data_IF_706773463721
#
_entry.id   IF_706773463721
#
_cell.length_a   1.000
_cell.length_b   1.000
_cell.length_c   1.000
_cell.angle_alpha   90.00
_cell.angle_beta   90.00
_cell.angle_gamma   90.00
#
_symmetry.space_group_name_H-M   'P 1'
#
loop_
_entity.id
_entity.type
_entity.pdbx_description
1 polymer ?
#
# COMPACT_ATOMS: atom_id res chain seq x y z
N UNK A 1 -26.51 12.18 2.30
CA UNK A 1 -27.08 10.32 2.60
C UNK A 1 -26.06 9.37 3.43
N UNK A 2 -24.36 9.34 3.40
CA UNK A 2 -23.97 9.30 4.67
C UNK A 2 -24.19 9.55 5.74
N UNK A 3 -24.67 10.19 6.93
CA UNK A 3 -24.94 10.63 7.81
C UNK A 3 -26.60 9.61 8.04
N UNK A 4 -27.03 9.73 7.13
CA UNK A 4 -28.41 8.71 7.14
C UNK A 4 -27.78 7.60 7.57
N UNK A 5 -26.93 6.60 6.70
CA UNK A 5 -26.50 5.36 6.76
C UNK A 5 -26.14 5.25 8.14
N UNK A 6 -24.92 6.17 8.61
CA UNK A 6 -24.28 6.06 10.28
C UNK A 6 -25.21 5.93 11.16
N UNK A 7 -26.52 6.25 10.74
CA UNK A 7 -27.71 5.98 11.85
C UNK A 7 -28.72 4.73 11.86
N UNK A 8 -28.94 4.61 10.89
CA UNK A 8 -29.84 3.37 9.75
C UNK A 8 -29.35 2.24 10.37
N UNK A 9 -30.90 1.04 10.75
CA UNK A 9 -30.03 -0.25 11.12
C UNK A 9 -29.65 -1.21 9.57
N UNK A 10 -29.16 -1.97 10.26
CA UNK A 10 -28.45 -3.01 9.94
C UNK A 10 -29.66 -3.36 8.35
N UNK A 11 -31.04 -4.18 9.22
CA UNK A 11 -32.13 -4.43 8.07
C UNK A 11 -32.39 -3.06 7.06
N UNK A 12 -32.50 -2.46 7.26
CA UNK A 12 -32.91 -1.12 6.27
C UNK A 12 -31.81 -0.82 4.96
N UNK A 13 -30.44 -1.07 5.73
CA UNK A 13 -29.44 -0.53 4.80
C UNK A 13 -29.28 -1.87 3.48
N UNK A 14 -29.69 -3.37 4.28
CA UNK A 14 -29.26 -3.97 3.80
C UNK A 14 -30.27 -4.38 2.68
N UNK A 15 -31.80 -4.03 2.95
CA UNK A 15 -33.00 -3.63 1.99
C UNK A 15 -32.58 -3.19 1.22
N UNK A 16 -32.12 -1.51 1.53
CA UNK A 16 -31.63 -0.72 0.57
C UNK A 16 -30.44 -1.52 -0.69
N UNK A 17 -29.77 -2.09 -0.01
CA UNK A 17 -28.65 -2.93 -1.20
C UNK A 17 -29.66 -3.88 -1.85
N UNK A 18 -30.11 -4.42 -1.28
CA UNK A 18 -30.75 -5.54 -2.30
C UNK A 18 -32.21 -4.52 -3.16
N UNK A 19 -32.66 -3.81 -3.08
CA UNK A 19 -33.21 -3.13 -3.78
C UNK A 19 -32.83 -2.54 -4.73
N UNK A 20 -31.70 -1.66 -4.64
CA UNK A 20 -31.18 -0.47 -5.58
C UNK A 20 -31.37 -1.17 -6.90
N UNK A 21 -31.24 -0.70 -7.92
CA UNK A 21 -31.36 -0.38 -9.21
C UNK A 21 -29.44 -0.79 -9.45
N UNK A 22 -29.02 -1.64 -10.55
CA UNK A 22 -27.92 -2.14 -10.29
C UNK A 22 -26.38 -0.87 -10.58
N UNK A 23 -26.93 0.45 -11.24
CA UNK A 23 -26.33 1.68 -11.66
C UNK A 23 -25.82 2.04 -10.34
N UNK A 24 -26.75 1.73 -9.13
CA UNK A 24 -27.32 3.00 -7.92
C UNK A 24 -25.93 2.02 -6.91
N UNK A 25 -25.86 0.82 -7.21
CA UNK A 25 -25.38 -0.18 -6.37
C UNK A 25 -23.90 0.16 -5.99
N UNK A 26 -22.96 0.67 -6.74
CA UNK A 26 -21.71 1.32 -6.40
C UNK A 26 -21.74 2.55 -5.59
N UNK A 27 -22.29 3.36 -5.84
CA UNK A 27 -22.39 4.80 -4.95
C UNK A 27 -22.93 4.37 -3.10
N UNK A 28 -23.89 3.11 -3.47
CA UNK A 28 -24.30 2.83 -2.32
C UNK A 28 -23.39 2.01 -1.49
N UNK A 29 -22.55 1.14 -1.68
CA UNK A 29 -21.55 0.62 -1.61
C UNK A 29 -20.56 1.78 -0.89
N UNK A 30 -20.22 2.20 -1.43
CA UNK A 30 -19.10 3.61 -1.75
C UNK A 30 -19.91 4.00 -0.08
N UNK A 31 -20.97 4.82 -0.13
CA UNK A 31 -21.34 5.49 1.15
C UNK A 31 -21.73 4.98 2.22
N UNK A 32 -21.93 3.53 2.33
CA UNK A 32 -22.18 2.60 3.36
C UNK A 32 -20.50 2.56 4.11
N UNK A 33 -19.88 2.32 3.05
CA UNK A 33 -18.13 1.81 3.63
C UNK A 33 -17.82 3.25 4.62
N UNK A 34 -18.23 4.62 3.77
CA UNK A 34 -17.54 5.87 4.11
C UNK A 34 -18.33 6.61 5.63
N UNK A 35 -19.89 5.68 5.93
CA UNK A 35 -20.30 5.90 7.07
C UNK A 35 -20.05 5.04 8.34
N UNK A 36 -19.17 4.24 8.01
CA UNK A 36 -17.97 3.31 9.39
C UNK A 36 -18.97 2.78 10.37
N UNK A 37 -20.61 2.80 10.10
CA UNK A 37 -21.66 2.26 11.23
C UNK A 37 -21.49 0.72 11.08
N UNK A 38 -21.38 0.02 12.56
CA UNK A 38 -21.37 -1.02 12.27
C UNK A 38 -22.69 -2.18 11.76
N UNK A 39 -23.90 -1.10 12.21
CA UNK A 39 -24.52 -1.26 11.24
C UNK A 39 -24.60 -1.62 9.32
N UNK A 40 -24.14 -0.41 9.19
CA UNK A 40 -23.45 -0.41 7.42
C UNK A 40 -22.53 -1.66 7.05
N UNK A 41 -21.68 -2.27 7.55
CA UNK A 41 -20.42 -2.68 7.47
C UNK A 41 -21.04 -3.89 7.65
N UNK A 42 -22.09 -4.26 8.68
CA UNK A 42 -22.58 -5.73 9.09
C UNK A 42 -23.36 -5.98 7.81
N UNK A 43 -24.08 -4.73 6.94
CA UNK A 43 -25.01 -4.87 6.05
C UNK A 43 -24.65 -5.13 4.68
N UNK A 44 -22.98 -4.63 4.53
CA UNK A 44 -22.33 -4.96 3.60
C UNK A 44 -21.44 -6.57 3.73
N UNK A 45 -21.23 -6.57 4.85
CA UNK A 45 -20.46 -8.49 5.23
C UNK A 45 -21.70 -8.95 4.95
N UNK A 46 -23.14 -9.13 4.98
CA UNK A 46 -24.22 -10.00 4.62
C UNK A 46 -24.18 -9.71 3.21
N UNK A 47 -23.93 -9.10 2.52
CA UNK A 47 -24.59 -8.34 0.98
C UNK A 47 -23.75 -8.79 0.10
N UNK A 48 -22.48 -9.14 0.39
CA UNK A 48 -21.15 -8.81 -0.43
C UNK A 48 -20.57 -10.26 -0.38
N UNK A 49 -21.31 -10.95 -1.48
CA UNK A 49 -20.52 -12.49 -1.88
C UNK A 49 -19.23 -12.45 -3.13
N UNK A 50 -18.27 -12.15 -2.63
CA UNK A 50 -17.10 -12.21 -3.38
C UNK A 50 -16.76 -13.44 -4.68
N UNK A 51 -17.80 -14.26 -4.64
CA UNK A 51 -17.90 -15.51 -4.94
C UNK A 51 -18.81 -15.21 -6.46
N UNK A 52 -19.17 -14.24 -6.36
CA UNK A 52 -20.96 -14.32 -7.12
C UNK A 52 -20.53 -13.10 -7.92
N UNK A 53 -20.91 -12.16 -6.68
CA UNK A 53 -20.68 -10.49 -7.13
C UNK A 53 -20.01 -10.08 -8.46
N UNK A 54 -20.28 -9.45 -9.29
CA UNK A 54 -19.82 -8.88 -9.83
C UNK A 54 -18.12 -8.11 -9.93
N UNK A 55 -17.13 -8.84 -10.44
CA UNK A 55 -15.74 -8.09 -10.10
C UNK A 55 -15.95 -6.43 -9.97
N UNK A 56 -16.19 -5.51 -10.85
CA UNK A 56 -16.51 -4.18 -11.16
C UNK A 56 -17.13 -3.46 -9.70
N UNK A 57 -17.83 -4.36 -9.04
CA UNK A 57 -18.44 -4.02 -7.80
C UNK A 57 -17.87 -4.37 -6.62
N UNK A 58 -17.12 -5.60 -6.85
CA UNK A 58 -16.31 -5.82 -5.55
C UNK A 58 -15.15 -5.28 -5.51
N UNK A 59 -14.50 -4.89 -6.62
CA UNK A 59 -12.83 -3.63 -6.91
C UNK A 59 -13.65 -2.20 -6.19
N UNK A 60 -14.68 -2.08 -6.73
CA UNK A 60 -15.57 -0.57 -5.81
C UNK A 60 -15.53 -0.46 -4.26
N UNK A 61 -16.25 -2.00 -3.54
CA UNK A 61 -15.97 -1.66 -2.73
C UNK A 61 -14.70 -1.74 -1.96
N UNK A 62 -13.37 -2.59 -2.67
CA UNK A 62 -12.25 -2.63 -2.01
C UNK A 62 -11.27 -1.09 -2.28
N UNK A 63 -11.79 -0.51 -3.30
CA UNK A 63 -10.99 1.05 -3.90
C UNK A 63 -11.98 1.52 -2.66
N UNK A 64 -13.23 1.78 -2.05
CA UNK A 64 -14.09 2.50 -1.10
C UNK A 64 -13.05 2.08 0.31
N UNK A 65 -13.23 0.77 0.73
CA UNK A 65 -11.86 0.61 2.10
C UNK A 65 -10.72 1.06 2.25
N UNK A 66 -10.07 1.19 0.72
CA UNK A 66 -8.96 1.31 1.17
C UNK A 66 -8.45 2.69 1.32
N UNK A 67 -9.47 3.42 0.63
CA UNK A 67 -9.72 5.44 0.51
C UNK A 67 -10.31 5.56 1.75
N UNK A 68 -10.66 4.99 2.29
CA UNK A 68 -11.60 5.38 3.85
C UNK A 68 -10.65 5.84 4.61
N UNK A 69 -10.82 7.55 5.03
CA UNK A 69 -9.67 8.12 5.79
C UNK A 69 -9.49 7.76 7.30
N UNK A 70 -10.30 7.35 8.21
CA UNK A 70 -10.28 7.06 9.29
C UNK A 70 -11.31 5.29 9.57
N UNK A 71 -10.56 4.65 8.82
CA UNK A 71 -10.91 2.86 8.97
C UNK A 71 -11.15 1.97 10.58
N UNK A 72 -12.40 1.46 10.50
CA UNK A 72 -12.50 0.67 11.95
C UNK A 72 -12.06 -0.54 11.79
N UNK A 73 -11.68 -1.49 12.86
CA UNK A 73 -11.07 -2.63 12.44
C UNK A 73 -12.23 -3.67 12.35
N UNK A 74 -13.53 -3.24 12.02
CA UNK A 74 -14.34 -4.14 11.33
C UNK A 74 -14.53 -4.17 10.20
N UNK A 75 -13.99 -2.35 9.24
CA UNK A 75 -13.66 -2.69 7.82
C UNK A 75 -12.43 -3.38 7.50
N UNK A 76 -11.62 -3.68 8.47
CA UNK A 76 -10.70 -4.41 7.96
C UNK A 76 -10.51 -5.48 8.54
N UNK A 77 -11.57 -6.53 9.48
CA UNK A 77 -12.19 -7.79 9.84
C UNK A 77 -12.58 -8.02 8.56
N UNK A 78 -13.99 -7.42 7.82
CA UNK A 78 -14.42 -7.67 6.72
C UNK A 78 -14.06 -7.43 5.36
N UNK A 79 -13.02 -7.05 4.89
CA UNK A 79 -12.45 -7.28 3.82
C UNK A 79 -10.99 -8.86 4.22
N UNK A 80 -11.15 -9.02 5.28
CA UNK A 80 -10.05 -10.23 5.64
C UNK A 80 -10.97 -11.37 5.36
N UNK A 81 -12.09 -11.55 5.76
CA UNK A 81 -13.16 -12.29 5.72
C UNK A 81 -13.66 -12.46 4.44
N UNK A 82 -13.67 -11.81 3.35
CA UNK A 82 -13.85 -11.73 2.43
C UNK A 82 -12.99 -12.41 1.44
N UNK A 83 -11.38 -12.24 1.81
CA UNK A 83 -10.99 -12.44 1.29
C UNK A 83 -10.26 -13.92 1.27
N UNK A 84 -10.07 -14.30 2.55
CA UNK A 84 -10.13 -15.37 3.28
C UNK A 84 -10.62 -16.82 2.45
N UNK A 85 -9.68 -17.68 1.83
CA UNK A 85 -10.20 -19.10 1.96
C UNK A 85 -10.93 -19.76 0.51
N UNK A 86 -10.70 -18.12 -0.41
CA UNK A 86 -11.69 -17.97 -1.68
C UNK A 86 -10.90 -18.05 -3.03
N UNK A 87 -11.05 -18.72 -4.03
CA UNK A 87 -10.60 -18.26 -5.42
C UNK A 87 -11.33 -17.21 -5.67
N UNK A 88 -10.77 -16.12 -6.27
CA UNK A 88 -10.98 -14.90 -6.22
C UNK A 88 -10.34 -14.80 -7.87
N UNK A 89 -11.00 -13.85 -8.53
CA UNK A 89 -10.68 -12.91 -9.87
C UNK A 89 -9.12 -12.75 -9.10
N UNK A 90 -7.99 -12.81 -10.13
CA UNK A 90 -7.15 -12.47 -10.01
C UNK A 90 -6.34 -10.95 -9.58
N UNK A 91 -7.58 -10.02 -10.30
CA UNK A 91 -7.46 -8.11 -10.39
C UNK A 91 -7.86 -8.16 -8.77
N UNK A 92 -9.38 -8.61 -8.43
CA UNK A 92 -10.03 -8.61 -7.13
C UNK A 92 -9.31 -9.10 -6.35
N UNK A 93 -8.32 -10.17 -5.79
CA UNK A 93 -7.51 -10.50 -4.58
C UNK A 93 -5.94 -9.42 -5.24
N UNK A 94 -5.84 -8.97 -5.92
CA UNK A 94 -4.99 -7.43 -5.84
C UNK A 94 -5.34 -6.75 -5.81
N UNK A 95 -6.29 -6.23 -6.01
CA UNK A 95 -7.00 -5.10 -4.96
C UNK A 95 -7.31 -5.20 -3.42
N UNK A 96 -7.61 -6.47 -3.16
CA UNK A 96 -7.95 -6.71 -1.80
C UNK A 96 -6.67 -6.51 -0.82
N UNK A 97 -5.61 -7.51 -1.53
CA UNK A 97 -4.55 -7.37 -1.03
C UNK A 97 -3.51 -5.95 -0.74
N UNK A 98 -3.63 -5.03 -1.25
CA UNK A 98 -3.43 -3.36 -1.77
C UNK A 98 -3.96 -3.10 -0.67
N UNK A 99 -5.25 -2.48 -0.89
CA UNK A 99 -6.41 -2.56 0.25
C UNK A 99 -6.63 -2.64 1.50
N UNK A 100 -5.75 -4.07 2.09
CA UNK A 100 -5.35 -4.64 3.32
C UNK A 100 -4.32 -3.76 4.01
N UNK A 101 -2.84 -3.76 3.26
CA UNK A 101 -2.27 -2.62 3.29
C UNK A 101 -2.45 -1.43 3.76
N UNK A 102 -3.70 -0.65 2.87
CA UNK A 102 -3.77 0.82 3.23
C UNK A 102 -4.62 0.95 4.73
N UNK A 103 -5.79 -0.13 5.01
CA UNK A 103 -6.23 -0.08 5.94
C UNK A 103 -5.48 -0.42 7.49
N UNK A 104 -4.62 -1.29 7.28
CA UNK A 104 -3.77 -1.94 8.37
C UNK A 104 -2.71 -0.72 8.47
N UNK A 105 -2.47 0.18 7.63
CA UNK A 105 -1.71 1.37 7.98
C UNK A 105 -2.20 2.71 8.49
N UNK A 106 -3.22 2.89 7.95
CA UNK A 106 -4.04 3.79 8.39
C UNK A 106 -4.67 3.57 10.17
N UNK A 107 -4.93 1.93 10.48
CA UNK A 107 -5.29 1.93 12.17
C UNK A 107 -4.07 1.99 12.83
N UNK A 108 -2.85 1.46 12.27
CA UNK A 108 -1.31 1.92 12.83
C UNK A 108 -1.40 3.25 12.87
N UNK A 109 -1.61 4.26 11.81
CA UNK A 109 -1.47 5.67 12.13
C UNK A 109 -2.39 6.22 13.24
N UNK A 110 -3.53 5.19 13.32
CA UNK A 110 -4.57 5.87 14.83
C UNK A 110 -4.15 5.24 15.96
N UNK A 111 -2.59 4.47 16.50
CA UNK A 111 -2.41 3.91 16.90
C UNK A 111 -2.81 2.63 17.31
N UNK A 112 -3.93 2.15 16.33
CA UNK A 112 -4.12 0.79 16.95
C UNK A 112 -3.44 -0.34 16.63
N UNK A 113 -2.13 -0.32 15.86
CA UNK A 113 -1.18 -1.32 15.49
C UNK A 113 -1.32 -2.92 16.15
N UNK A 114 -1.09 -3.14 17.38
CA UNK A 114 -1.00 -3.49 18.37
C UNK A 114 -2.18 -3.86 19.67
N UNK A 115 -3.25 -2.97 19.56
CA UNK A 115 -3.79 -3.26 20.44
C UNK A 115 -5.80 -3.72 19.71
N UNK A 116 -5.36 -4.01 18.22
CA UNK A 116 -6.66 -4.63 17.60
C UNK A 116 -6.13 -5.93 17.20
N UNK A 117 -7.04 -7.02 16.85
CA UNK A 117 -6.42 -8.61 16.34
C UNK A 117 -6.42 -8.72 15.08
N UNK A 118 -7.23 -7.68 14.59
CA UNK A 118 -7.24 -7.96 12.78
C UNK A 118 -6.43 -7.06 12.59
N UNK A 119 -6.02 -6.26 13.01
CA UNK A 119 -4.38 -5.45 12.64
C UNK A 119 -3.31 -6.37 12.14
N UNK A 120 -3.08 -7.05 13.71
CA UNK A 120 -2.16 -8.56 13.42
C UNK A 120 -2.54 -9.23 12.32
N UNK A 121 -3.65 -9.45 12.54
CA UNK A 121 -3.95 -10.45 11.37
C UNK A 121 -3.83 -10.14 9.93
N UNK A 122 -3.98 -8.81 9.90
CA UNK A 122 -3.79 -8.55 8.51
C UNK A 122 -1.68 -8.31 8.14
N UNK A 123 -1.49 -7.71 9.35
CA UNK A 123 0.64 -7.90 9.06
C UNK A 123 0.52 -9.42 8.97
N UNK A 124 0.10 -10.21 9.39
CA UNK A 124 0.78 -11.43 9.25
C UNK A 124 0.28 -12.31 8.06
N UNK A 125 -0.92 -11.82 7.55
CA UNK A 125 -1.66 -12.46 5.77
C UNK A 125 -0.62 -11.51 4.87
N UNK A 126 -0.24 -10.41 4.77
CA UNK A 126 0.43 -9.66 3.83
C UNK A 126 1.99 -10.47 4.31
N UNK A 127 2.36 -10.51 5.15
CA UNK A 127 3.91 -11.09 5.56
C UNK A 127 4.20 -12.52 5.03
N UNK A 128 2.61 -13.52 5.06
CA UNK A 128 2.54 -14.75 4.99
C UNK A 128 2.43 -15.09 3.14
N UNK A 129 1.59 -14.21 2.70
CA UNK A 129 1.24 -13.90 1.75
C UNK A 129 2.79 -13.71 0.81
N UNK A 130 3.49 -12.97 0.80
CA UNK A 130 4.40 -12.36 0.21
C UNK A 130 5.75 -13.92 0.68
N UNK A 131 5.69 -14.14 1.59
CA UNK A 131 6.85 -15.46 1.41
C UNK A 131 6.25 -16.46 0.65
N UNK A 132 4.79 -16.79 0.48
CA UNK A 132 4.72 -17.67 -0.18
C UNK A 132 4.13 -17.47 -1.25
N UNK A 133 4.23 -16.20 -2.25
CA UNK A 133 4.20 -15.94 -3.71
C UNK A 133 5.54 -16.46 -4.52
N UNK A 134 4.91 -16.86 -5.58
CA UNK A 134 5.74 -18.20 -6.52
C UNK A 134 5.57 -17.10 -7.67
N UNK A 135 5.20 -16.07 -8.36
CA UNK A 135 5.09 -14.99 -9.09
C UNK A 135 5.78 -13.91 -8.92
N UNK A 136 6.17 -13.03 -9.73
CA UNK A 136 6.68 -11.58 -9.33
C UNK A 136 5.59 -10.57 -9.43
N UNK A 137 4.87 -10.89 -10.23
CA UNK A 137 3.58 -9.90 -9.92
C UNK A 137 2.55 -10.05 -8.64
N UNK A 138 3.10 -11.52 -8.11
CA UNK A 138 2.62 -11.89 -6.74
C UNK A 138 3.02 -10.95 -5.74
N UNK A 139 4.53 -11.18 -5.89
CA UNK A 139 5.42 -10.57 -4.78
C UNK A 139 5.32 -8.91 -4.51
N UNK A 140 5.36 -8.54 -6.55
CA UNK A 140 4.86 -6.78 -6.57
C UNK A 140 3.51 -6.43 -5.41
N UNK A 141 2.74 -7.27 -5.14
CA UNK A 141 1.27 -6.98 -4.63
C UNK A 141 1.89 -6.87 -3.55
N UNK A 142 2.03 -7.88 -2.74
CA UNK A 142 2.26 -7.87 -1.23
C UNK A 142 3.35 -6.67 -1.00
N UNK A 143 4.67 -6.48 -1.95
CA UNK A 143 5.78 -5.66 -1.87
C UNK A 143 4.44 -3.79 -1.72
N UNK A 144 3.75 -3.27 -2.48
CA UNK A 144 2.57 -2.54 -2.48
C UNK A 144 1.97 -2.66 -1.11
N UNK A 145 1.41 -3.50 -0.70
CA UNK A 145 0.59 -3.52 0.78
C UNK A 145 1.27 -3.24 1.45
N UNK A 146 2.62 -3.35 1.89
CA UNK A 146 3.77 -3.43 2.67
C UNK A 146 3.67 -1.97 2.42
N UNK A 147 4.74 -1.34 1.42
CA UNK A 147 3.90 -0.13 0.97
C UNK A 147 3.47 0.74 1.85
N UNK A 148 1.83 0.25 1.29
CA UNK A 148 0.52 1.34 2.04
C UNK A 148 0.42 0.94 3.56
N UNK A 149 0.82 -0.30 4.16
CA UNK A 149 0.79 -0.31 5.56
C UNK A 149 2.25 0.50 6.31
N UNK A 150 3.55 0.95 5.93
CA UNK A 150 4.41 1.66 6.43
C UNK A 150 4.82 0.99 7.59
N UNK A 151 4.90 -0.55 7.87
CA UNK A 151 5.22 -0.51 9.39
C UNK A 151 6.69 -1.06 9.47
N UNK A 152 7.73 -0.52 10.38
CA UNK A 152 9.25 0.05 10.85
C UNK A 152 9.66 -1.49 10.59
N UNK A 153 8.97 -2.42 11.35
CA UNK A 153 8.88 -3.72 11.36
C UNK A 153 9.46 -4.88 10.08
N UNK A 154 8.92 -3.98 8.79
CA UNK A 154 9.18 -4.87 7.83
C UNK A 154 9.84 -4.14 6.45
N UNK A 155 10.85 -2.86 7.09
CA UNK A 155 11.79 -2.34 6.26
C UNK A 155 12.92 -3.37 6.44
N UNK A 156 13.50 -4.35 7.09
CA UNK A 156 14.27 -5.50 6.92
C UNK A 156 13.94 -6.09 5.38
N UNK A 157 12.76 -6.60 5.38
CA UNK A 157 12.16 -7.58 4.19
C UNK A 157 12.37 -6.14 2.76
N UNK A 158 11.61 -5.33 2.71
CA UNK A 158 11.91 -4.00 2.23
C UNK A 158 13.11 -4.08 1.52
N UNK A 159 14.36 -4.17 2.30
CA UNK A 159 15.90 -3.77 2.00
C UNK A 159 15.99 -4.94 1.00
N UNK A 160 15.74 -6.43 2.17
CA UNK A 160 16.14 -7.58 1.34
C UNK A 160 15.68 -7.99 -0.26
N UNK A 161 14.85 -7.04 -0.46
CA UNK A 161 13.79 -7.72 -1.79
C UNK A 161 14.60 -6.32 -2.36
N UNK A 162 14.76 -5.17 -2.27
CA UNK A 162 15.10 -4.12 -3.07
C UNK A 162 16.32 -4.45 -3.72
N UNK A 163 17.47 -4.89 -2.59
CA UNK A 163 18.91 -4.85 -3.27
C UNK A 163 19.06 -6.24 -4.06
N UNK A 164 17.99 -7.12 -3.64
CA UNK A 164 18.30 -8.73 -4.28
C UNK A 164 17.32 -9.17 -5.32
N UNK A 165 16.10 -8.57 -5.04
CA UNK A 165 15.11 -9.09 -5.83
C UNK A 165 15.49 -8.60 -7.27
N UNK A 166 15.30 -8.68 -8.62
CA UNK A 166 14.44 -8.91 -9.79
C UNK A 166 13.98 -7.43 -9.93
N UNK A 167 14.14 -6.69 -11.22
CA UNK A 167 13.93 -5.38 -11.65
C UNK A 167 12.34 -5.02 -10.91
N UNK A 168 11.71 -5.94 -11.48
CA UNK A 168 9.97 -5.31 -10.93
C UNK A 168 9.88 -5.39 -9.50
N UNK A 169 10.17 -6.33 -8.80
CA UNK A 169 10.29 -6.58 -7.41
C UNK A 169 11.13 -5.59 -6.31
N UNK A 170 12.30 -5.27 -7.36
CA UNK A 170 13.49 -4.18 -6.43
C UNK A 170 13.07 -2.92 -6.76
N UNK A 171 12.09 -2.05 -7.93
CA UNK A 171 11.50 -1.34 -7.65
C UNK A 171 10.28 -1.06 -7.16
N UNK A 172 9.51 -2.10 -6.62
CA UNK A 172 8.48 -2.15 -6.03
C UNK A 172 8.81 -1.70 -4.27
N UNK A 173 9.88 -2.73 -4.22
CA UNK A 173 10.29 -2.40 -2.90
C UNK A 173 10.95 -1.15 -2.46
N UNK A 174 11.91 -0.47 -3.37
CA UNK A 174 12.10 0.84 -3.33
C UNK A 174 11.06 2.07 -2.82
N UNK A 175 10.11 1.85 -4.04
CA UNK A 175 8.77 2.25 -3.94
C UNK A 175 8.22 2.67 -2.59
N UNK A 176 8.22 1.18 -2.04
CA UNK A 176 7.97 1.00 -0.93
C UNK A 176 8.44 1.76 0.79
N UNK A 177 9.72 1.72 0.56
CA UNK A 177 10.79 2.46 1.14
C UNK A 177 10.68 4.38 1.31
N UNK A 178 10.38 4.52 -0.22
CA UNK A 178 10.05 5.86 -0.30
C UNK A 178 9.06 6.41 0.46
N UNK A 179 8.24 5.79 0.99
CA UNK A 179 6.67 6.21 1.69
C UNK A 179 7.07 6.18 3.13
N UNK A 180 7.78 5.74 3.39
CA UNK A 180 8.25 5.86 5.19
C UNK A 180 8.57 7.31 5.77
N UNK A 181 8.40 7.89 6.75
CA UNK A 181 8.42 8.98 7.28
C UNK A 181 10.14 9.31 7.53
N UNK A 182 10.68 9.94 7.55
CA UNK A 182 11.91 10.31 7.42
C UNK A 182 12.62 9.74 8.83
N UNK A 183 11.82 9.95 10.03
CA UNK A 183 12.63 9.15 11.15
C UNK A 183 12.70 7.73 11.12
N UNK A 184 11.70 6.87 9.72
CA UNK A 184 12.34 5.23 9.61
C UNK A 184 13.31 5.50 8.87
N UNK A 185 13.60 6.07 8.25
CA UNK A 185 15.24 6.42 7.32
C UNK A 185 16.74 6.37 7.83
N UNK A 186 16.73 5.08 8.28
CA UNK A 186 17.96 5.08 9.28
C UNK A 186 19.18 5.06 8.12
N UNK A 187 20.48 4.75 8.74
CA UNK A 187 21.56 4.86 8.24
C UNK A 187 21.50 3.11 7.64
N UNK A 188 21.26 2.36 7.71
CA UNK A 188 20.74 1.69 7.02
C UNK A 188 19.84 1.11 5.91
N UNK A 189 19.10 1.92 5.84
CA UNK A 189 18.32 2.04 4.58
C UNK A 189 19.42 3.21 3.77
N UNK A 190 19.70 4.21 3.83
CA UNK A 190 20.56 5.19 3.60
C UNK A 190 21.63 4.44 2.45
N UNK A 191 22.10 3.54 3.72
CA UNK A 191 23.57 2.83 2.68
C UNK A 191 23.07 2.09 1.69
N UNK A 192 22.16 0.95 1.95
CA UNK A 192 21.53 0.35 0.58
C UNK A 192 21.33 1.54 -0.16
N UNK A 193 20.12 2.25 -0.31
CA UNK A 193 20.13 3.37 -1.34
C UNK A 193 21.40 3.69 -2.35
N UNK A 194 22.46 3.77 -1.57
CA UNK A 194 24.04 3.73 -2.48
C UNK A 194 24.61 3.57 -2.86
N UNK A 195 24.40 1.74 -2.53
CA UNK A 195 24.78 0.40 -3.30
C UNK A 195 23.62 0.50 -4.37
N UNK A 196 22.53 0.99 -4.29
CA UNK A 196 21.65 0.29 -5.57
C UNK A 196 21.60 1.79 -5.97
N UNK A 197 22.06 2.81 -6.02
CA UNK A 197 21.94 4.18 -7.22
C UNK A 197 23.68 3.88 -7.67
N UNK A 198 24.49 3.62 -6.78
CA UNK A 198 25.99 3.02 -7.69
C UNK A 198 26.51 1.58 -8.04
N UNK A 199 24.86 1.42 -7.89
CA UNK A 199 25.17 -0.52 -8.64
C UNK A 199 26.02 -1.24 -7.92
N UNK A 200 26.23 -1.33 -6.36
CA UNK A 200 27.46 -1.37 -6.11
C UNK A 200 27.41 -3.17 -6.33
N UNK A 201 26.36 -3.61 -6.18
CA UNK A 201 26.15 -5.41 -6.10
C UNK A 201 25.48 -6.05 -7.36
N UNK A 202 24.55 -5.44 -8.09
CA UNK A 202 24.39 -5.80 -9.43
C UNK A 202 23.88 -3.85 -10.26
N UNK A 203 23.58 -4.28 -11.20
CA UNK A 203 22.92 -3.65 -12.77
C UNK A 203 21.25 -3.33 -11.87
N UNK A 204 21.11 -1.89 -11.65
CA UNK A 204 19.57 -1.20 -11.48
C UNK A 204 19.16 -0.98 -12.53
N UNK A 205 17.80 -0.40 -12.59
CA UNK A 205 16.96 -0.06 -13.76
C UNK A 205 17.17 1.24 -13.01
N UNK A 206 17.31 2.38 -14.21
CA UNK A 206 17.38 3.94 -14.18
C UNK A 206 16.37 4.27 -13.11
N UNK A 207 14.82 3.91 -13.23
CA UNK A 207 14.16 4.49 -11.99
C UNK A 207 14.36 3.81 -11.19
N UNK A 208 15.06 2.69 -10.39
CA UNK A 208 15.56 2.40 -9.56
C UNK A 208 16.83 3.40 -8.51
N UNK A 209 17.32 3.64 -9.70
CA UNK A 209 18.59 4.42 -8.89
C UNK A 209 18.02 5.80 -8.88
N UNK A 210 16.91 6.42 -9.44
CA UNK A 210 16.31 7.80 -9.26
C UNK A 210 15.67 7.65 -7.78
N UNK A 211 15.12 6.48 -7.87
CA UNK A 211 14.18 6.36 -6.55
C UNK A 211 15.43 6.48 -5.40
N UNK A 212 15.85 5.63 -5.40
CA UNK A 212 17.00 5.41 -4.35
C UNK A 212 17.77 6.96 -4.26
N UNK A 213 18.47 7.60 -5.05
CA UNK A 213 18.96 8.52 -5.01
C UNK A 213 17.54 10.07 -4.08
N UNK A 214 16.35 9.69 -4.42
CA UNK A 214 15.31 10.40 -3.87
C UNK A 214 15.14 10.34 -2.35
N UNK A 215 15.12 9.26 -1.90
CA UNK A 215 15.14 9.00 -0.48
C UNK A 215 16.29 9.13 0.13
N UNK A 216 17.78 9.04 -0.58
CA UNK A 216 19.20 9.78 -0.09
C UNK A 216 18.45 11.45 0.20
N UNK A 217 17.90 11.89 -1.29
CA UNK A 217 18.20 13.43 -0.52
C UNK A 217 16.82 14.05 0.42
N UNK A 218 15.85 13.21 0.29
CA UNK A 218 14.26 13.76 0.91
C UNK A 218 14.68 13.29 2.15
N UNK A 219 15.71 12.48 3.20
CA UNK A 219 15.79 11.91 4.31
C UNK A 219 17.62 12.94 5.08
N UNK A 220 17.02 13.93 5.14
CA UNK A 220 18.58 14.80 5.74
C UNK A 220 20.20 14.49 5.14
N UNK A 221 19.84 14.79 4.01
CA UNK A 221 21.27 14.09 2.86
C UNK A 221 22.93 14.37 3.66
N UNK A 222 23.15 13.36 3.55
CA UNK A 222 24.61 13.95 3.84
C UNK A 222 25.60 14.54 2.90
N UNK A 223 26.56 15.28 2.97
CA UNK A 223 26.99 16.44 2.49
C UNK A 223 27.55 15.65 1.04
N UNK A 224 28.45 14.49 1.39
CA UNK A 224 28.54 13.52 0.55
C UNK A 224 28.04 12.79 -0.43
N UNK A 225 26.63 12.24 0.57
CA UNK A 225 25.86 11.65 -0.55
C UNK A 225 25.19 13.04 -1.74
N UNK A 226 25.33 13.98 -1.21
CA UNK A 226 24.89 14.97 -2.44
C UNK A 226 26.13 15.40 -3.82
N UNK A 227 27.25 15.03 -3.19
CA UNK A 227 28.57 15.14 -3.80
C UNK A 227 28.18 13.97 -4.85
N UNK A 228 28.41 12.87 -4.54
CA UNK A 228 28.02 11.42 -5.33
C UNK A 228 27.42 11.72 -6.42
N UNK A 229 25.97 12.19 -5.88
CA UNK A 229 25.03 12.04 -6.89
C UNK A 229 25.14 13.18 -7.86
N UNK A 230 25.76 14.74 -7.24
CA UNK A 230 26.16 15.60 -8.69
C UNK A 230 27.35 14.94 -9.47
N UNK A 231 28.20 14.17 -8.88
CA UNK A 231 29.08 13.44 -9.87
C UNK A 231 28.63 12.28 -10.33
N UNK A 232 27.93 11.63 -10.08
CA UNK A 232 27.05 10.67 -10.95
C UNK A 232 26.22 11.52 -12.02
N UNK A 233 25.65 12.28 -11.27
CA UNK A 233 24.57 12.76 -12.43
C UNK A 233 25.15 13.88 -14.37
N UNK A 234 26.53 13.94 -14.05
CA UNK A 234 27.08 14.33 -15.14
C UNK A 234 27.45 12.81 -16.33
N UNK A 235 27.73 11.58 -15.36
CA UNK A 235 27.54 10.39 -16.65
C UNK A 235 26.16 9.50 -16.72
N UNK A 236 24.92 10.36 -16.47
CA UNK A 236 24.26 9.92 -16.68
C UNK A 236 23.00 10.38 -17.78
N UNK A 237 22.10 9.91 -18.22
CA UNK A 237 21.55 10.30 -19.19
C UNK A 237 20.92 12.13 -19.27
N UNK A 238 20.78 12.69 -19.59
CA UNK A 238 20.43 13.95 -20.19
C UNK A 238 18.92 14.40 -18.83
N UNK A 239 17.98 13.36 -19.45
CA UNK A 239 16.69 13.77 -18.42
C UNK A 239 17.17 13.45 -17.07
N UNK A 240 17.43 12.15 -16.53
CA UNK A 240 18.26 11.71 -15.49
C UNK A 240 18.95 12.82 -14.76
N UNK A 241 20.05 13.32 -15.12
CA UNK A 241 21.00 14.21 -15.11
C UNK A 241 20.08 15.89 -14.61
N UNK A 242 19.18 15.90 -15.41
CA UNK A 242 18.14 17.24 -14.82
C UNK A 242 17.56 16.59 -13.74
N UNK A 243 16.56 15.88 -13.61
CA UNK A 243 15.88 15.30 -12.63
C UNK A 243 16.81 15.46 -10.95
N UNK A 244 18.12 15.49 -11.22
CA UNK A 244 18.66 15.07 -10.32
C UNK A 244 19.19 16.45 -9.42
N UNK A 245 19.77 16.93 -10.72
CA UNK A 245 19.85 18.62 -10.24
C UNK A 245 19.12 19.53 -9.58
N UNK A 246 18.02 19.04 -10.62
CA UNK A 246 16.37 20.06 -9.94
C UNK A 246 16.04 19.74 -8.08
N UNK A 247 16.21 18.22 -8.38
CA UNK A 247 16.09 17.86 -7.30
C UNK A 247 16.94 18.02 -5.70
N UNK A 248 18.23 17.85 -6.50
CA UNK A 248 19.71 18.61 -5.43
C UNK A 248 19.39 19.89 -5.19
N UNK A 249 19.05 20.80 -5.63
CA UNK A 249 18.67 22.39 -5.75
C UNK A 249 17.39 22.90 -4.96
N UNK A 250 15.95 22.02 -4.94
CA UNK A 250 15.06 21.85 -4.39
C UNK A 250 15.41 21.55 -2.84
N UNK A 251 15.92 20.75 -2.41
CA UNK A 251 17.10 20.19 -1.29
C UNK A 251 17.79 21.23 -0.48
N UNK A 252 18.17 22.15 -0.52
CA UNK A 252 19.06 22.96 -0.84
C UNK A 252 18.66 24.61 -0.18
N UNK A 253 17.01 24.51 -0.69
CA UNK A 253 16.59 26.00 -0.41
C UNK A 253 15.62 25.43 1.14
#
# INVERSE_FOLDING_TARGET
>A
FIQMLRNTKKRDVLQLLRRAPEEMLPFIIEAAVAAQSVASLAALSEFLDFGKEPKSLLEKFLYAAAFSPRPSGELLWLVLDKLDGKQLAPEVQEAGIVAMGSLVGKLCQQQLCGLQQEVERGVKTILTGLRGAKKESEVVIYLLALGNAVLPETIHTLLDHAEEGPTAIATAAISALQRFPARHISGKVKRAMRRIFHEKRKSYEKTCRLAAAEILLDNEPLPMDVINILLAANKMETEMAAFLLLKVQNSLR
#
